data_IF_722917078334
#
_entry.id   IF_722917078334
#
_cell.length_a   1.000
_cell.length_b   1.000
_cell.length_c   1.000
_cell.angle_alpha   90.00
_cell.angle_beta   90.00
_cell.angle_gamma   90.00
#
_symmetry.space_group_name_H-M   'P 1'
#
loop_
_entity.id
_entity.type
_entity.pdbx_description
1 polymer ?
#
# COMPACT_ATOMS: atom_id res chain seq x y z
N UNK A 1 -0.14 5.99 -5.10
CA UNK A 1 0.32 4.79 -5.71
C UNK A 1 -0.24 3.86 -5.02
N UNK A 2 -0.23 2.41 -5.84
CA UNK A 2 -1.08 1.65 -5.37
C UNK A 2 0.17 0.11 -5.96
N UNK A 3 0.26 -0.79 -4.96
CA UNK A 3 0.83 -2.39 -5.10
C UNK A 3 -0.42 -3.13 -4.67
N UNK A 4 -0.04 -4.35 -5.62
CA UNK A 4 -0.52 -5.37 -5.34
C UNK A 4 -0.12 -6.04 -4.04
N UNK A 5 -1.06 -6.84 -3.14
CA UNK A 5 -0.90 -7.12 -2.16
C UNK A 5 0.50 -9.05 -2.32
N UNK A 6 0.59 -9.09 -3.90
CA UNK A 6 1.98 -10.11 -3.60
C UNK A 6 2.83 -9.45 -3.23
N UNK A 7 3.50 -8.10 -3.58
CA UNK A 7 4.66 -7.62 -3.35
C UNK A 7 5.00 -6.63 -1.85
N UNK A 8 4.16 -7.56 -1.05
CA UNK A 8 4.50 -7.43 0.43
C UNK A 8 6.09 -7.60 1.11
N UNK A 9 6.56 -8.83 0.24
CA UNK A 9 7.95 -9.09 0.81
C UNK A 9 9.20 -8.02 0.30
N UNK A 10 8.48 -6.97 -0.76
CA UNK A 10 9.51 -5.96 -0.58
C UNK A 10 9.23 -4.34 0.18
N UNK A 11 7.82 -4.11 0.72
CA UNK A 11 7.17 -3.26 0.99
C UNK A 11 8.11 -3.02 2.54
N UNK A 12 9.07 -3.51 3.44
CA UNK A 12 9.33 -3.50 4.49
C UNK A 12 8.45 -2.85 5.61
N UNK A 13 7.75 -4.00 5.64
CA UNK A 13 6.51 -3.52 6.49
C UNK A 13 7.18 -4.35 8.05
N UNK A 14 6.18 -3.56 8.78
CA UNK A 14 6.22 -3.44 10.19
C UNK A 14 5.92 -5.16 10.90
N UNK A 15 6.36 -5.40 12.02
CA UNK A 15 6.12 -7.45 11.79
C UNK A 15 4.81 -7.40 12.14
N UNK A 16 4.22 -8.54 12.27
CA UNK A 16 3.01 -9.16 13.00
C UNK A 16 3.14 -8.67 14.73
N UNK A 17 2.32 -7.91 15.33
CA UNK A 17 2.45 -8.08 16.80
C UNK A 17 2.60 -5.99 17.17
N UNK A 18 3.44 -5.53 15.92
CA UNK A 18 3.48 -4.38 16.26
C UNK A 18 2.10 -3.65 15.65
N UNK A 19 2.66 -2.43 16.56
CA UNK A 19 0.96 -1.32 16.51
C UNK A 19 0.75 -1.20 15.15
N UNK A 20 1.80 -0.88 13.88
CA UNK A 20 1.33 -0.30 12.91
C UNK A 20 2.05 -1.72 11.82
N UNK A 21 1.47 -3.38 12.57
CA UNK A 21 1.46 -4.07 11.19
C UNK A 21 0.56 -4.14 10.10
N UNK A 22 1.09 -4.01 8.77
CA UNK A 22 0.51 -3.87 7.31
C UNK A 22 1.01 -2.62 7.40
N UNK A 23 1.97 -2.01 7.59
CA UNK A 23 2.25 -0.17 7.18
C UNK A 23 3.46 -1.01 7.00
N UNK A 24 4.13 0.10 5.84
CA UNK A 24 5.64 -0.05 5.67
C UNK A 24 5.89 0.81 6.35
N UNK A 25 7.20 0.54 6.95
CA UNK A 25 8.31 1.34 7.76
C UNK A 25 9.47 2.33 6.56
N UNK A 26 9.01 1.76 5.25
CA UNK A 26 9.91 2.58 4.54
C UNK A 26 8.52 4.02 4.48
N UNK A 27 10.01 5.00 4.13
CA UNK A 27 9.59 6.63 3.09
C UNK A 27 9.39 6.27 2.13
N UNK A 28 7.86 6.20 1.25
CA UNK A 28 8.41 6.43 -0.17
C UNK A 28 8.38 7.32 -1.19
N UNK A 29 8.27 8.88 -0.68
CA UNK A 29 8.46 9.90 -0.91
C UNK A 29 10.32 9.95 -1.22
N UNK A 30 11.19 9.06 -0.36
CA UNK A 30 12.43 9.34 0.14
C UNK A 30 12.78 7.74 0.80
N UNK A 31 12.97 6.67 -0.29
CA UNK A 31 13.46 5.32 0.61
C UNK A 31 14.53 5.15 0.87
N UNK A 32 15.01 4.56 2.16
CA UNK A 32 15.80 4.31 2.37
C UNK A 32 16.92 2.42 1.35
N UNK A 33 17.24 2.63 0.69
CA UNK A 33 17.15 1.58 -0.19
C UNK A 33 18.54 1.27 0.71
N UNK A 34 19.48 1.25 1.66
CA UNK A 34 20.26 0.43 2.36
C UNK A 34 19.89 -0.15 3.39
N UNK A 35 18.54 0.32 3.95
CA UNK A 35 17.82 -0.43 5.10
C UNK A 35 16.90 -1.10 4.55
N UNK A 36 16.36 -0.55 3.36
CA UNK A 36 15.09 -1.77 3.02
C UNK A 36 15.75 -1.90 1.23
N UNK A 37 16.73 -2.70 0.82
CA UNK A 37 17.38 -3.20 -0.69
C UNK A 37 15.75 -3.18 -1.69
N UNK A 38 15.34 -4.68 -1.14
CA UNK A 38 13.95 -4.88 -1.71
C UNK A 38 13.24 -4.05 -2.49
N UNK A 39 12.98 -2.88 -1.81
CA UNK A 39 11.88 -1.68 -2.36
C UNK A 39 12.15 -1.16 -3.62
N UNK A 40 13.63 -1.36 -3.70
CA UNK A 40 13.76 -1.21 -5.24
C UNK A 40 12.91 -1.72 -6.40
N UNK A 41 12.86 -2.63 -6.09
CA UNK A 41 11.92 -4.02 -7.32
C UNK A 41 10.64 -4.16 -6.90
N UNK A 42 9.85 -3.77 -6.05
CA UNK A 42 8.52 -3.16 -5.88
C UNK A 42 7.98 -2.14 -7.15
N UNK A 43 6.91 -3.16 -7.13
CA UNK A 43 6.08 -2.83 -8.78
C UNK A 43 5.01 -2.17 -8.14
N UNK A 44 4.67 -0.75 -8.63
CA UNK A 44 3.63 0.46 -8.29
C UNK A 44 3.38 1.00 -9.29
N UNK A 45 1.96 1.13 -9.25
CA UNK A 45 1.28 1.95 -9.97
C UNK A 45 1.16 3.33 -9.48
N UNK A 46 1.74 4.34 -10.27
CA UNK A 46 1.39 6.18 -9.73
C UNK A 46 0.40 6.49 -10.33
N UNK A 47 -1.10 7.17 -10.00
CA UNK A 47 -1.89 7.48 -10.17
C UNK A 47 -2.28 8.82 -9.69
N UNK A 48 -2.40 9.87 -10.85
CA UNK A 48 -2.96 11.01 -10.20
C UNK A 48 -4.74 11.33 -10.72
N UNK A 49 -4.60 11.84 -9.70
CA UNK A 49 -6.40 11.97 -9.07
C UNK A 49 -6.72 13.19 -9.22
N UNK A 50 -7.49 13.64 -10.21
CA UNK A 50 -8.74 15.26 -10.23
C UNK A 50 -9.86 15.32 -9.44
N UNK A 51 -10.22 16.53 -9.06
CA UNK A 51 -11.71 16.55 -8.56
C UNK A 51 -12.63 16.00 -9.69
N UNK A 52 -13.45 15.28 -9.28
CA UNK A 52 -14.14 14.21 -9.39
C UNK A 52 -14.51 13.30 -10.17
N UNK A 53 -12.96 12.57 -9.88
CA UNK A 53 -12.26 10.62 -10.32
C UNK A 53 -13.02 10.20 -9.12
N UNK A 54 -12.90 9.02 -10.06
CA UNK A 54 -13.51 7.50 -8.54
C UNK A 54 -12.16 7.00 -8.83
N UNK A 55 -11.51 6.49 -7.67
CA UNK A 55 -10.05 5.44 -8.14
C UNK A 55 -11.02 3.78 -7.37
N UNK A 56 -10.94 2.98 -7.82
CA UNK A 56 -11.27 1.44 -6.99
C UNK A 56 -9.95 0.76 -6.97
N UNK A 57 -9.83 0.65 -5.28
CA UNK A 57 -8.81 0.59 -4.69
C UNK A 57 -9.31 -1.21 -4.26
N UNK A 58 -8.77 -2.12 -4.90
CA UNK A 58 -9.15 -3.49 -4.29
C UNK A 58 -8.55 -3.63 -2.96
N UNK A 59 -9.20 -4.74 -2.54
CA UNK A 59 -8.89 -5.70 -0.76
C UNK A 59 -7.19 -5.57 -0.77
N UNK A 60 -6.78 -5.36 0.03
CA UNK A 60 -5.52 -5.55 0.42
C UNK A 60 -4.10 -4.97 -0.22
N UNK A 61 -4.88 -4.32 -1.08
CA UNK A 61 -3.97 -3.21 -1.83
C UNK A 61 -3.07 -2.75 -1.51
N UNK A 62 -1.67 -1.94 -1.24
CA UNK A 62 -1.04 -0.77 -0.46
C UNK A 62 -0.93 0.18 -1.67
N UNK A 63 -1.43 1.01 -0.86
CA UNK A 63 -1.49 2.58 -1.21
C UNK A 63 -0.95 3.46 -0.35
N UNK A 64 -1.06 5.02 -0.99
CA UNK A 64 0.01 5.93 -0.54
C UNK A 64 -0.29 7.02 -1.14
N UNK A 65 -0.63 8.00 -0.70
CA UNK A 65 -1.46 8.97 -0.83
C UNK A 65 -0.85 10.77 -0.71
N UNK A 66 -0.03 10.89 -1.52
CA UNK A 66 -0.03 13.27 -1.31
C UNK A 66 -1.45 13.80 -1.78
N UNK A 67 -1.69 14.68 -0.63
CA UNK A 67 -2.46 15.66 -1.57
C UNK A 67 -2.00 16.56 -1.88
N UNK A 68 -2.04 16.95 -3.01
CA UNK A 68 -1.10 18.17 -3.64
C UNK A 68 -1.74 19.52 -3.78
N UNK A 69 -3.16 19.31 -3.55
CA UNK A 69 -3.58 20.97 -3.28
C UNK A 69 -4.90 20.64 -1.61
N UNK A 70 -5.38 21.46 -1.04
CA UNK A 70 -7.02 21.69 -0.35
C UNK A 70 -7.60 20.26 -1.01
N UNK A 71 -7.84 18.99 -0.36
CA UNK A 71 -8.90 18.77 -0.78
C UNK A 71 -9.81 17.83 0.40
N UNK A 72 -10.96 16.92 -0.09
CA UNK A 72 -11.33 15.88 0.77
C UNK A 72 -11.54 15.13 -0.04
N UNK A 73 -11.85 13.54 0.58
CA UNK A 73 -12.02 12.04 -0.90
C UNK A 73 -13.21 11.77 0.73
N UNK A 74 -13.99 10.92 0.01
CA UNK A 74 -14.84 10.12 0.41
C UNK A 74 -14.68 8.57 0.28
N UNK A 75 -14.77 7.59 1.45
CA UNK A 75 -14.64 6.44 1.17
C UNK A 75 -15.50 5.67 0.89
N UNK A 76 -15.71 4.69 0.13
CA UNK A 76 -17.03 3.56 0.39
C UNK A 76 -16.39 1.95 0.28
N UNK A 77 -16.51 1.31 1.49
CA UNK A 77 -15.99 0.33 1.62
C UNK A 77 -17.13 -1.05 1.20
N UNK A 78 -16.66 -1.70 0.29
CA UNK A 78 -17.41 -3.01 -0.07
C UNK A 78 -16.66 -4.31 -0.10
N UNK A 79 -17.21 -5.33 -0.46
CA UNK A 79 -16.27 -7.07 -0.75
C UNK A 79 -15.92 -7.83 0.68
N UNK A 80 -15.40 -8.74 0.50
CA UNK A 80 -14.78 -9.56 1.35
C UNK A 80 -13.58 -9.12 1.95
N UNK A 81 -12.92 -9.43 3.09
CA UNK A 81 -11.55 -9.39 3.48
C UNK A 81 -10.77 -10.81 2.76
N UNK A 82 -11.70 -11.66 2.65
CA UNK A 82 -10.70 -12.93 1.98
C UNK A 82 -10.38 -12.58 0.62
N UNK A 83 -10.73 -12.06 0.03
CA UNK A 83 -10.02 -11.41 -1.35
C UNK A 83 -8.13 -11.24 -1.20
N UNK A 84 -8.18 -11.72 -2.19
CA UNK A 84 -6.12 -11.70 -1.39
C UNK A 84 -5.57 -12.17 -0.22
N UNK A 85 -6.26 -13.01 -0.07
CA UNK A 85 -6.14 -12.98 2.06
C UNK A 85 -4.31 -14.14 1.97
N UNK A 86 -4.58 -14.79 0.75
CA UNK A 86 -3.20 -15.67 0.35
C UNK A 86 -2.08 -14.82 0.57
N UNK A 87 -2.27 -14.17 -0.36
CA UNK A 87 -0.97 -12.74 -0.50
C UNK A 87 -0.21 -12.23 1.12
N UNK A 88 -1.55 -11.99 2.09
CA UNK A 88 -1.22 -12.03 3.10
C UNK A 88 -1.08 -12.67 4.04
N UNK A 89 -1.32 -13.78 3.51
CA UNK A 89 -0.90 -14.52 4.49
C UNK A 89 0.87 -15.04 4.45
N UNK A 90 0.68 -15.41 3.33
CA UNK A 90 2.21 -15.57 2.55
C UNK A 90 3.36 -14.93 3.15
N UNK A 91 3.17 -13.35 3.70
CA UNK A 91 3.86 -12.15 4.52
C UNK A 91 3.57 -12.26 5.80
N UNK A 92 3.32 -13.98 6.21
CA UNK A 92 2.72 -13.44 7.83
C UNK A 92 2.02 -12.77 8.51
N UNK A 93 1.01 -12.29 8.04
CA UNK A 93 -0.25 -12.06 8.74
C UNK A 93 -1.32 -12.54 8.27
#
# INVERSE_FOLDING_TARGET
>A
MLSHPSNCGEMGLYPKGHPSARHSAVDWSNPDLEKYPKFKDLMVHEIVLQAGDVLYLPTNYFHYIISLDLNYQCNTRSGSTDETKEYIQNCGF
#
